data_IF_164670812578
#
_entry.id   IF_164670812578
#
_cell.length_a   1.000
_cell.length_b   1.000
_cell.length_c   1.000
_cell.angle_alpha   90.00
_cell.angle_beta   90.00
_cell.angle_gamma   90.00
#
_symmetry.space_group_name_H-M   'P 1'
#
loop_
_entity.id
_entity.type
_entity.pdbx_description
1 polymer ?
#
# COMPACT_ATOMS: atom_id res chain seq x y z
N UNK A 1 28.32 17.67 -2.77
CA UNK A 1 27.12 17.87 -1.50
C UNK A 1 26.01 18.14 -1.43
N UNK A 2 25.21 17.48 -1.40
CA UNK A 2 23.88 17.54 -1.80
C UNK A 2 23.21 18.15 -0.15
N UNK A 3 22.75 19.57 -0.32
CA UNK A 3 22.12 19.84 0.93
C UNK A 3 20.66 20.93 0.79
N UNK A 4 20.29 20.04 2.07
CA UNK A 4 18.52 20.43 1.70
C UNK A 4 18.35 21.33 3.07
N UNK A 5 17.79 22.14 2.56
CA UNK A 5 17.60 23.70 3.95
C UNK A 5 15.70 23.17 3.95
N UNK A 6 15.04 23.38 5.04
CA UNK A 6 13.64 23.44 5.10
C UNK A 6 13.42 24.29 6.31
N UNK A 7 12.29 25.26 6.19
CA UNK A 7 12.29 26.19 7.33
C UNK A 7 10.86 26.26 7.86
N UNK A 8 10.11 25.57 8.89
CA UNK A 8 8.45 26.21 9.38
C UNK A 8 8.55 27.42 9.95
N UNK A 9 7.71 28.03 10.15
CA UNK A 9 7.55 29.66 10.41
C UNK A 9 6.25 29.42 10.81
N UNK A 10 5.52 29.55 12.31
CA UNK A 10 4.18 29.52 13.03
C UNK A 10 4.07 30.84 13.75
N UNK A 11 3.00 31.44 13.36
CA UNK A 11 3.11 32.81 14.28
C UNK A 11 2.12 32.22 15.67
N UNK A 12 2.57 32.71 16.46
CA UNK A 12 1.86 32.45 18.12
C UNK A 12 0.86 33.49 18.70
N UNK A 13 -0.06 33.61 17.77
CA UNK A 13 -0.69 34.89 17.97
C UNK A 13 -2.39 34.58 19.00
N UNK A 14 -2.16 33.13 19.45
CA UNK A 14 -3.47 32.93 19.86
C UNK A 14 -3.02 32.46 21.23
N UNK A 15 -1.88 33.07 22.01
CA UNK A 15 -1.66 33.37 23.82
C UNK A 15 -1.30 34.49 23.78
N UNK A 16 -0.78 35.49 22.89
CA UNK A 16 -0.55 36.51 23.49
C UNK A 16 -1.06 37.78 22.62
N UNK A 17 -2.54 37.96 22.75
CA UNK A 17 -3.43 39.16 21.65
C UNK A 17 -2.49 40.37 21.42
N UNK A 18 -2.00 40.90 22.45
CA UNK A 18 -1.33 42.53 22.61
C UNK A 18 0.19 42.08 21.79
N UNK A 19 0.55 41.04 21.51
CA UNK A 19 1.87 41.33 20.84
C UNK A 19 2.27 40.39 20.15
N UNK A 20 2.49 40.74 18.77
CA UNK A 20 3.18 39.59 17.65
C UNK A 20 4.19 38.62 17.82
N UNK A 21 3.98 37.35 17.93
CA UNK A 21 5.50 36.87 18.11
C UNK A 21 5.53 35.60 16.91
N UNK A 22 6.41 35.32 16.24
CA UNK A 22 6.82 34.98 15.02
C UNK A 22 7.53 33.41 15.74
N UNK A 23 7.58 32.12 15.62
CA UNK A 23 8.31 31.26 16.24
C UNK A 23 9.07 30.35 14.65
N UNK A 24 10.33 30.51 14.11
CA UNK A 24 11.13 30.31 12.97
C UNK A 24 11.85 29.13 13.61
N UNK A 25 11.43 27.54 12.90
CA UNK A 25 12.34 26.34 12.95
C UNK A 25 13.21 26.18 11.92
N UNK A 26 14.52 26.01 11.75
CA UNK A 26 15.10 25.98 10.23
C UNK A 26 15.93 24.57 10.56
N UNK A 27 16.03 23.78 9.53
CA UNK A 27 16.72 22.51 9.60
C UNK A 27 17.52 22.61 8.25
N UNK A 28 18.22 22.12 8.15
CA UNK A 28 19.34 22.02 7.60
C UNK A 28 20.32 20.71 7.59
N UNK A 29 20.11 19.79 6.55
CA UNK A 29 20.70 18.73 6.39
C UNK A 29 21.59 18.81 5.48
N UNK A 30 22.50 17.97 5.37
CA UNK A 30 23.99 18.04 4.81
C UNK A 30 24.36 16.13 4.02
N UNK A 31 24.02 16.33 3.23
CA UNK A 31 24.24 14.81 2.51
C UNK A 31 26.03 14.67 1.78
N UNK A 32 26.96 13.97 2.44
CA UNK A 32 27.76 13.87 1.79
C UNK A 32 27.84 12.11 1.00
N UNK A 33 27.50 13.10 -0.21
CA UNK A 33 26.98 10.72 -0.92
C UNK A 33 28.42 10.28 -1.20
N UNK A 34 28.27 9.22 -0.96
CA UNK A 34 29.44 8.37 -1.21
C UNK A 34 29.69 8.26 -3.03
N UNK A 35 30.66 7.90 -3.36
CA UNK A 35 31.08 7.80 -4.46
C UNK A 35 30.78 6.00 -5.65
N UNK A 36 30.51 5.46 -4.25
CA UNK A 36 29.98 3.96 -4.56
C UNK A 36 28.57 3.16 -3.92
N UNK A 37 27.90 2.52 -4.59
CA UNK A 37 26.67 1.99 -4.60
C UNK A 37 26.40 1.43 -3.08
N UNK A 38 27.80 0.62 -3.09
CA UNK A 38 27.31 -0.33 -1.86
C UNK A 38 27.56 -0.07 -0.41
N UNK A 39 28.21 1.99 -0.48
CA UNK A 39 28.06 2.13 0.98
C UNK A 39 26.38 2.65 1.08
N UNK A 40 25.66 2.70 0.45
CA UNK A 40 24.17 3.45 0.81
C UNK A 40 23.65 2.31 1.60
N UNK A 41 24.47 1.31 1.77
CA UNK A 41 23.56 0.14 3.14
C UNK A 41 24.39 0.48 4.32
N UNK A 42 24.84 1.31 4.83
CA UNK A 42 25.83 1.87 5.76
C UNK A 42 25.15 2.98 6.48
N UNK A 43 24.04 3.25 6.40
CA UNK A 43 23.86 4.84 6.74
C UNK A 43 23.59 4.43 8.54
N UNK A 44 24.36 5.52 9.34
CA UNK A 44 24.18 5.52 10.76
C UNK A 44 23.16 6.80 10.80
N UNK A 45 22.27 5.85 11.75
CA UNK A 45 20.78 7.12 12.17
C UNK A 45 21.17 7.53 13.49
N UNK A 46 22.86 7.87 13.90
CA UNK A 46 23.01 8.66 14.46
C UNK A 46 24.95 8.93 14.55
N UNK A 47 25.21 9.40 14.24
CA UNK A 47 27.22 10.02 14.27
C UNK A 47 27.49 9.62 15.60
N UNK A 48 27.77 8.23 16.00
CA UNK A 48 28.52 8.21 17.47
C UNK A 48 28.78 7.17 17.87
N UNK A 49 27.64 6.43 18.26
CA UNK A 49 27.14 5.08 18.46
C UNK A 49 27.74 3.52 18.15
N UNK A 50 28.14 3.54 16.84
CA UNK A 50 28.36 1.93 16.14
C UNK A 50 29.87 1.93 15.30
N UNK A 51 30.50 1.65 15.50
CA UNK A 51 32.20 1.06 14.61
C UNK A 51 31.43 -0.24 13.63
N UNK A 52 31.38 0.39 12.34
CA UNK A 52 30.92 -0.18 10.88
C UNK A 52 31.57 -0.45 10.21
N UNK A 53 32.52 -1.29 10.76
CA UNK A 53 33.79 -2.28 9.48
C UNK A 53 33.40 -2.87 9.31
N UNK A 54 32.78 -3.84 9.89
CA UNK A 54 32.49 -5.15 10.06
C UNK A 54 30.77 -5.55 9.11
N UNK A 55 31.21 -6.22 8.41
CA UNK A 55 29.85 -6.02 7.44
C UNK A 55 29.10 -7.06 8.52
N UNK A 56 27.70 -6.72 8.26
CA UNK A 56 26.69 -7.57 9.29
C UNK A 56 27.09 -8.95 8.64
N UNK A 57 27.23 -9.64 9.43
CA UNK A 57 27.63 -11.90 9.23
C UNK A 57 26.18 -11.85 9.20
N UNK A 58 25.15 -12.16 8.22
CA UNK A 58 24.05 -13.05 8.24
C UNK A 58 24.12 -14.44 9.22
N UNK A 59 23.27 -14.21 10.15
CA UNK A 59 23.54 -15.66 10.46
C UNK A 59 23.49 -16.91 9.29
N UNK A 60 24.33 -17.35 9.24
CA UNK A 60 24.02 -18.92 8.08
C UNK A 60 23.21 -19.75 8.91
N UNK A 61 21.95 -19.65 8.69
CA UNK A 61 20.84 -20.24 8.74
C UNK A 61 20.29 -21.02 8.07
N UNK A 62 20.62 -22.60 8.76
CA UNK A 62 20.25 -23.49 8.36
C UNK A 62 18.79 -23.32 7.81
N UNK A 63 18.01 -23.94 6.59
CA UNK A 63 17.01 -23.90 6.01
C UNK A 63 15.70 -24.67 6.59
N UNK A 64 16.09 -24.94 7.39
CA UNK A 64 15.32 -26.23 8.50
C UNK A 64 14.49 -25.82 9.60
N UNK A 65 14.76 -24.57 9.85
CA UNK A 65 14.20 -23.82 11.44
C UNK A 65 12.63 -23.13 10.88
N UNK A 66 11.83 -24.01 11.66
CA UNK A 66 10.13 -22.55 10.84
C UNK A 66 10.27 -21.42 12.24
N UNK A 67 10.85 -21.81 13.17
CA UNK A 67 10.95 -20.47 14.30
C UNK A 67 11.44 -19.71 14.23
N UNK A 68 12.06 -19.21 12.90
CA UNK A 68 13.13 -18.33 12.97
C UNK A 68 11.98 -16.69 13.02
N UNK A 69 10.92 -16.46 12.25
CA UNK A 69 10.28 -15.90 11.99
C UNK A 69 9.19 -15.37 13.45
N UNK A 70 9.62 -16.36 13.97
CA UNK A 70 8.76 -16.45 15.58
C UNK A 70 8.81 -15.51 16.28
N UNK A 71 10.04 -14.84 16.25
CA UNK A 71 10.80 -13.88 16.99
C UNK A 71 10.22 -12.24 16.62
N UNK A 72 9.48 -12.45 15.07
CA UNK A 72 9.06 -11.57 14.79
C UNK A 72 7.44 -11.50 15.31
N UNK A 73 6.87 -12.15 15.77
CA UNK A 73 5.27 -12.91 15.67
C UNK A 73 4.70 -13.74 14.74
N UNK A 74 6.16 -14.40 13.36
CA UNK A 74 5.05 -14.89 12.16
C UNK A 74 4.67 -16.05 12.89
N UNK A 75 3.37 -16.60 12.53
CA UNK A 75 2.01 -17.35 12.93
C UNK A 75 2.88 -18.65 12.17
N UNK A 76 2.99 -19.95 12.62
CA UNK A 76 3.23 -21.15 11.36
C UNK A 76 2.21 -21.63 11.30
N UNK A 77 0.87 -21.37 11.71
CA UNK A 77 -0.31 -21.82 11.09
C UNK A 77 -0.89 -21.23 10.06
N UNK A 78 -1.08 -20.12 10.29
CA UNK A 78 -1.48 -19.34 9.18
C UNK A 78 -0.49 -18.92 8.08
N UNK A 79 0.47 -19.30 8.63
CA UNK A 79 1.48 -18.28 7.53
C UNK A 79 1.78 -16.88 7.58
N UNK A 80 1.16 -16.13 8.44
CA UNK A 80 1.31 -14.88 8.15
C UNK A 80 2.06 -14.12 9.32
N UNK A 81 2.62 -12.83 9.21
CA UNK A 81 3.15 -12.09 10.05
C UNK A 81 2.23 -11.14 10.21
N UNK A 82 2.27 -11.03 12.10
CA UNK A 82 1.04 -10.13 12.37
C UNK A 82 1.00 -8.45 11.85
N UNK A 83 1.75 -8.40 10.72
CA UNK A 83 1.63 -7.04 10.08
C UNK A 83 0.91 -7.29 8.87
N UNK A 84 0.59 -8.47 8.33
CA UNK A 84 0.22 -8.97 6.77
C UNK A 84 -1.21 -9.06 7.42
N UNK A 85 -1.82 -8.07 5.96
CA UNK A 85 -3.17 -8.25 6.00
C UNK A 85 -3.55 -8.84 5.01
N UNK A 86 -4.40 -9.83 4.79
CA UNK A 86 -5.22 -10.82 4.10
C UNK A 86 -5.75 -9.94 3.08
N UNK A 87 -6.13 -10.66 1.92
CA UNK A 87 -7.22 -10.08 0.52
C UNK A 87 -8.61 -9.67 1.07
N UNK A 88 -8.61 -10.47 2.29
CA UNK A 88 -10.39 -10.18 2.74
C UNK A 88 -10.43 -9.27 3.94
N UNK A 89 -9.62 -9.11 4.83
CA UNK A 89 -9.60 -7.33 5.70
C UNK A 89 -9.27 -6.61 4.42
N UNK A 90 -8.55 -6.37 3.54
CA UNK A 90 -7.95 -5.43 2.85
C UNK A 90 -9.76 -5.42 1.93
N UNK A 91 -10.02 -5.98 1.28
CA UNK A 91 -11.41 -5.72 0.75
C UNK A 91 -12.24 -5.41 1.81
N UNK A 92 -12.34 -5.82 3.13
CA UNK A 92 -13.40 -5.52 3.80
C UNK A 92 -13.20 -3.97 4.11
N UNK A 93 -11.93 -3.94 4.51
CA UNK A 93 -11.40 -1.74 4.66
C UNK A 93 -11.90 -0.80 3.47
N UNK A 94 -11.64 -1.98 2.45
CA UNK A 94 -12.00 -0.85 0.90
C UNK A 94 -13.17 -0.66 1.08
N UNK A 95 -14.38 -1.76 1.49
CA UNK A 95 -15.68 -1.49 1.28
C UNK A 95 -16.15 -0.08 2.57
N UNK A 96 -16.06 -1.23 3.85
CA UNK A 96 -16.16 0.29 4.82
C UNK A 96 -15.46 1.75 4.63
N UNK A 97 -14.85 2.00 3.70
CA UNK A 97 -13.97 3.17 2.95
C UNK A 97 -15.28 3.23 2.32
N UNK A 98 -15.51 3.25 1.18
CA UNK A 98 -16.49 3.21 0.20
C UNK A 98 -17.72 3.56 0.57
N UNK A 99 -18.38 2.75 1.59
CA UNK A 99 -20.07 3.08 2.46
C UNK A 99 -19.78 4.37 3.46
N UNK A 100 -18.47 4.23 3.57
CA UNK A 100 -17.60 5.83 4.56
C UNK A 100 -17.85 6.80 3.57
N UNK A 101 -17.92 6.50 2.67
CA UNK A 101 -17.95 8.02 1.24
C UNK A 101 -19.45 7.91 0.57
N UNK A 102 -20.23 7.05 0.79
CA UNK A 102 -21.90 6.98 0.11
C UNK A 102 -22.15 5.89 -1.09
N UNK A 103 -20.93 5.40 -1.12
CA UNK A 103 -20.87 4.12 -2.24
C UNK A 103 -21.56 3.00 -1.70
N UNK A 104 -22.23 2.38 -2.59
CA UNK A 104 -22.78 0.59 -2.04
C UNK A 104 -21.64 0.12 -2.38
N UNK A 105 -22.14 -1.02 -0.84
CA UNK A 105 -20.80 -1.92 -0.69
C UNK A 105 -20.39 -2.99 -2.21
N UNK A 106 -21.48 -3.31 -3.12
CA UNK A 106 -21.20 -3.64 -4.20
C UNK A 106 -20.53 -3.06 -5.25
N UNK A 107 -20.23 -1.87 -4.62
CA UNK A 107 -19.17 -0.97 -5.85
C UNK A 107 -18.12 -1.47 -6.45
N UNK A 108 -17.38 -2.16 -5.12
CA UNK A 108 -16.07 -2.74 -4.99
C UNK A 108 -16.23 -3.82 -6.08
N UNK A 109 -17.24 -5.11 -5.92
CA UNK A 109 -17.09 -5.85 -6.87
C UNK A 109 -17.69 -5.72 -8.16
N UNK A 110 -18.32 -4.66 -8.69
CA UNK A 110 -18.65 -4.12 -9.73
C UNK A 110 -17.08 -3.52 -10.40
N UNK A 111 -16.19 -2.98 -9.58
CA UNK A 111 -15.04 -2.56 -9.94
C UNK A 111 -14.27 -3.71 -10.94
N UNK A 112 -13.78 -5.02 -9.93
CA UNK A 112 -13.37 -6.20 -10.15
C UNK A 112 -13.82 -6.89 -11.06
N UNK A 113 -15.67 -6.80 -11.53
CA UNK A 113 -15.90 -7.34 -13.05
C UNK A 113 -15.27 -6.17 -14.07
N UNK A 114 -15.03 -5.21 -13.79
CA UNK A 114 -15.23 -4.08 -15.25
C UNK A 114 -13.56 -4.35 -15.54
N UNK A 115 -12.99 -4.54 -14.41
CA UNK A 115 -11.26 -4.65 -14.12
C UNK A 115 -11.49 -5.95 -15.54
N UNK A 116 -12.05 -6.92 -14.98
CA UNK A 116 -11.82 -8.20 -15.87
C UNK A 116 -12.38 -7.72 -16.93
N UNK A 117 -12.99 -7.47 -17.30
CA UNK A 117 -13.85 -7.30 -18.40
C UNK A 117 -12.91 -6.23 -19.38
N UNK A 118 -12.27 -5.23 -18.70
CA UNK A 118 -11.69 -4.52 -19.73
C UNK A 118 -9.97 -3.98 -19.15
N UNK A 119 -9.14 -4.56 -18.88
CA UNK A 119 -8.11 -4.44 -18.43
C UNK A 119 -7.61 -2.63 -19.03
N UNK A 120 -6.69 -2.14 -18.04
CA UNK A 120 -6.37 -1.36 -18.28
C UNK A 120 -5.12 -1.08 -19.88
N UNK A 121 -5.13 -0.19 -20.33
CA UNK A 121 -3.76 -0.56 -22.02
C UNK A 121 -2.31 -0.61 -21.57
N UNK A 122 -1.91 -1.99 -21.44
CA UNK A 122 -0.80 -2.09 -21.74
C UNK A 122 0.36 -1.13 -22.03
N UNK A 123 0.17 -0.43 -22.89
CA UNK A 123 0.91 0.60 -23.88
C UNK A 123 1.68 1.61 -22.92
N UNK A 124 0.14 1.79 -21.72
CA UNK A 124 0.90 3.14 -20.86
C UNK A 124 0.98 2.67 -19.39
N UNK A 125 2.20 1.47 -18.94
CA UNK A 125 1.99 0.99 -17.78
C UNK A 125 2.37 1.99 -16.82
N UNK A 126 1.26 2.20 -15.71
CA UNK A 126 2.03 3.11 -14.72
C UNK A 126 2.17 2.12 -13.38
N UNK A 127 3.02 2.34 -12.70
CA UNK A 127 2.96 2.00 -11.10
C UNK A 127 1.76 1.91 -10.41
N UNK A 128 1.09 2.39 -10.81
CA UNK A 128 -0.89 2.82 -10.12
C UNK A 128 -1.78 1.53 -11.03
N UNK A 129 -1.39 1.51 -11.99
CA UNK A 129 -2.22 1.07 -12.70
C UNK A 129 -2.09 -0.71 -12.17
N UNK A 130 -0.57 -1.06 -12.14
CA UNK A 130 -0.51 -2.31 -11.95
C UNK A 130 -0.72 -2.83 -10.55
N UNK A 131 -0.79 -1.90 -9.68
CA UNK A 131 -1.01 -1.98 -8.41
C UNK A 131 -2.68 -2.30 -8.12
N UNK A 132 -3.30 -1.71 -9.08
CA UNK A 132 -4.71 -1.80 -9.08
C UNK A 132 -5.41 -2.86 -9.70
N UNK A 133 -4.37 -3.50 -10.93
CA UNK A 133 -4.58 -4.49 -11.51
C UNK A 133 -4.50 -5.64 -10.65
N UNK A 134 -3.00 -5.73 -9.99
CA UNK A 134 -3.22 -6.76 -9.10
C UNK A 134 -4.06 -6.84 -7.83
N UNK A 135 -4.39 -5.78 -7.47
CA UNK A 135 -5.27 -5.94 -6.19
C UNK A 135 -6.72 -6.12 -6.70
N UNK A 136 -7.29 -5.98 -7.71
CA UNK A 136 -8.67 -6.17 -8.25
C UNK A 136 -8.20 -7.31 -8.96
N UNK A 137 -7.31 -8.33 -9.46
CA UNK A 137 -7.65 -9.59 -10.00
C UNK A 137 -7.37 -10.91 -8.57
N UNK A 138 -8.60 -11.09 -8.50
CA UNK A 138 -8.32 -12.24 -7.16
C UNK A 138 -7.51 -13.62 -7.69
N UNK A 139 -8.25 -13.42 -8.46
CA UNK A 139 -6.98 -14.95 -9.02
C UNK A 139 -6.03 -14.97 -9.03
N UNK A 140 -4.98 -13.56 -9.47
CA UNK A 140 -3.86 -14.08 -9.81
C UNK A 140 -3.37 -13.43 -8.16
N UNK A 141 -3.66 -13.57 -7.12
CA UNK A 141 -2.95 -13.78 -6.02
C UNK A 141 -3.77 -14.66 -4.92
N UNK A 142 -2.81 -15.38 -3.80
CA UNK A 142 -3.08 -16.03 -2.90
C UNK A 142 -3.00 -15.43 -1.53
N UNK A 143 -3.95 -14.45 -1.56
CA UNK A 143 -3.61 -13.24 -0.51
C UNK A 143 -5.02 -13.66 0.33
N UNK A 144 -6.17 -14.46 0.19
CA UNK A 144 -6.88 -14.83 1.22
C UNK A 144 -6.72 -15.72 1.90
N UNK A 145 -6.95 -15.94 3.34
CA UNK A 145 -6.96 -17.02 3.96
C UNK A 145 -7.88 -17.98 4.28
N UNK A 146 -7.53 -18.78 4.98
CA UNK A 146 -8.40 -20.38 4.42
C UNK A 146 -9.76 -20.24 5.10
N UNK A 147 -9.86 -19.22 6.30
CA UNK A 147 -11.18 -18.74 7.03
C UNK A 147 -11.96 -17.87 6.02
N UNK A 148 -11.34 -17.15 4.90
CA UNK A 148 -12.05 -16.65 4.41
C UNK A 148 -12.81 -16.66 2.84
N UNK A 149 -12.92 -18.24 2.94
CA UNK A 149 -13.30 -19.16 1.03
C UNK A 149 -14.68 -18.31 1.11
N UNK A 150 -15.76 -18.01 1.86
CA UNK A 150 -16.57 -17.28 0.87
C UNK A 150 -16.37 -15.65 0.37
N UNK A 151 -15.73 -15.00 1.17
CA UNK A 151 -15.14 -13.69 0.25
C UNK A 151 -14.45 -14.41 -1.20
N UNK A 152 -13.70 -14.76 -0.44
CA UNK A 152 -12.83 -15.16 -2.06
C UNK A 152 -13.49 -15.70 -2.88
N UNK A 153 -14.63 -16.69 -2.97
CA UNK A 153 -15.62 -17.51 -4.03
C UNK A 153 -16.57 -16.26 -4.53
N UNK A 154 -16.63 -15.10 -4.05
CA UNK A 154 -17.82 -14.07 -4.17
C UNK A 154 -17.09 -13.44 -5.50
N UNK A 155 -15.58 -12.75 -4.81
CA UNK A 155 -14.44 -12.16 -5.74
C UNK A 155 -14.34 -12.52 -7.27
N UNK A 156 -13.28 -13.62 -6.72
CA UNK A 156 -13.85 -14.63 -7.87
C UNK A 156 -14.29 -14.90 -9.11
N UNK A 157 -15.79 -14.71 -8.25
CA UNK A 157 -17.23 -15.35 -9.05
C UNK A 157 -17.05 -13.72 -9.82
N UNK A 158 -16.78 -12.72 -9.27
CA UNK A 158 -17.01 -11.37 -9.72
C UNK A 158 -16.01 -10.98 -11.23
N UNK A 159 -14.44 -11.60 -11.16
CA UNK A 159 -13.81 -11.62 -11.82
C UNK A 159 -13.85 -12.01 -12.67
N UNK A 160 -14.94 -13.22 -12.71
CA UNK A 160 -15.04 -14.56 -13.91
C UNK A 160 -16.38 -13.71 -14.49
N UNK A 161 -17.16 -13.36 -14.05
CA UNK A 161 -18.22 -12.33 -14.72
C UNK A 161 -17.81 -11.86 -15.69
N UNK A 162 -16.58 -10.98 -15.02
CA UNK A 162 -16.10 -9.57 -16.40
C UNK A 162 -15.53 -10.52 -17.23
N UNK A 163 -15.01 -11.27 -17.21
CA UNK A 163 -13.64 -12.27 -17.94
C UNK A 163 -14.88 -12.32 -19.22
N UNK A 164 -15.85 -13.55 -18.70
CA UNK A 164 -17.39 -13.87 -19.56
C UNK A 164 -17.93 -12.75 -20.39
N UNK A 165 -17.27 -12.19 -20.33
CA UNK A 165 -17.96 -10.49 -20.88
C UNK A 165 -19.39 -10.40 -20.76
N UNK A 166 -19.74 -10.48 -19.28
CA UNK A 166 -21.40 -10.16 -18.61
C UNK A 166 -21.63 -8.39 -18.44
N UNK A 167 -22.37 -8.54 -18.33
CA UNK A 167 -22.89 -7.00 -18.19
C UNK A 167 -22.62 -6.68 -16.11
N UNK A 168 -21.65 -6.18 -16.12
CA UNK A 168 -21.30 -5.71 -14.70
C UNK A 168 -21.87 -4.70 -14.29
N UNK A 169 -22.73 -3.80 -14.52
CA UNK A 169 -23.46 -2.38 -14.70
C UNK A 169 -25.15 -2.65 -14.66
N UNK A 170 -25.74 -4.08 -14.97
CA UNK A 170 -26.21 -4.80 -14.64
C UNK A 170 -26.57 -5.67 -13.66
N UNK A 171 -24.99 -6.56 -13.61
CA UNK A 171 -25.39 -7.35 -12.29
C UNK A 171 -24.80 -6.92 -10.83
N UNK A 172 -24.51 -5.43 -10.66
CA UNK A 172 -24.20 -4.41 -9.80
C UNK A 172 -25.11 -3.51 -9.71
N UNK A 173 -25.95 -3.52 -10.44
CA UNK A 173 -27.27 -2.48 -10.35
C UNK A 173 -27.59 -1.35 -9.23
N UNK A 174 -26.76 -2.04 -8.09
CA UNK A 174 -27.12 -1.06 -6.73
C UNK A 174 -25.79 -0.08 -6.46
N UNK A 175 -24.79 -0.30 -7.51
CA UNK A 175 -23.71 0.53 -7.48
C UNK A 175 -23.55 1.08 -8.85
N UNK A 176 -24.62 2.62 -8.63
CA UNK A 176 -24.33 3.70 -9.25
C UNK A 176 -23.19 4.84 -9.54
N UNK A 177 -22.10 4.34 -8.69
CA UNK A 177 -20.82 5.18 -9.18
C UNK A 177 -19.73 4.17 -9.91
N UNK A 178 -19.23 4.71 -10.68
CA UNK A 178 -17.74 3.89 -11.32
C UNK A 178 -16.77 4.03 -10.94
N UNK A 179 -16.32 3.26 -9.42
CA UNK A 179 -15.13 3.54 -9.36
C UNK A 179 -13.87 3.63 -9.51
N UNK A 180 -13.67 2.56 -10.93
CA UNK A 180 -12.84 2.17 -11.53
C UNK A 180 -12.21 3.73 -12.62
N UNK A 181 -13.93 4.12 -13.06
CA UNK A 181 -13.15 5.19 -13.71
C UNK A 181 -12.82 6.24 -12.84
N UNK A 182 -13.13 6.13 -11.75
CA UNK A 182 -12.59 7.81 -10.85
C UNK A 182 -10.78 7.73 -10.88
N UNK A 183 -10.50 6.13 -10.52
CA UNK A 183 -8.89 5.54 -10.03
C UNK A 183 -8.66 5.96 -11.90
N UNK A 184 -9.19 5.66 -13.18
CA UNK A 184 -8.95 5.95 -14.04
C UNK A 184 -7.95 7.06 -14.81
N UNK A 185 -9.31 7.90 -14.25
CA UNK A 185 -9.09 9.85 -14.51
C UNK A 185 -7.82 9.63 -14.03
N UNK A 186 -7.66 9.43 -12.55
CA UNK A 186 -6.36 9.92 -11.87
C UNK A 186 -4.65 8.70 -12.55
N UNK A 187 -4.91 8.01 -12.59
CA UNK A 187 -4.06 7.26 -13.78
C UNK A 187 -3.28 7.77 -15.28
N UNK A 188 -4.63 8.67 -15.85
CA UNK A 188 -4.48 9.12 -17.07
C UNK A 188 -4.11 10.79 -16.77
N UNK A 189 -3.89 11.01 -16.04
CA UNK A 189 -3.50 12.33 -16.18
C UNK A 189 -2.19 12.54 -15.38
#
# INVERSE_FOLDING_TARGET
NLQLTSSVSVPVAEFFPERRILVDWCFAIGYDLPHNLSSFYSIPIWPGFANYHTKRELPRLEHNQPDFYAKYGYDVDTQMHPKDISAGELYAAIEDALTGYGFHDTCLLRSVCELAAQPFDDNHSHLLSDIVTFILSPTQHDGFLDSEQLYREVYEQAELDGFLGKDCAQLYAHCQHDILRLVSNVISA
#
